data_IF_246431232967
#
_entry.id   IF_246431232967
#
_cell.length_a   1.000
_cell.length_b   1.000
_cell.length_c   1.000
_cell.angle_alpha   90.00
_cell.angle_beta   90.00
_cell.angle_gamma   90.00
#
_symmetry.space_group_name_H-M   'P 1'
#
loop_
_entity.id
_entity.type
_entity.pdbx_description
1 polymer ?
#
# COMPACT_ATOMS: atom_id res chain seq x y z
N UNK A 1 -33.92 19.24 0.73
CA UNK A 1 -32.95 19.32 1.25
C UNK A 1 -32.15 17.90 1.17
N UNK A 2 -31.03 18.61 0.87
CA UNK A 2 -29.91 17.07 0.02
C UNK A 2 -28.69 17.38 0.80
N UNK A 3 -28.27 18.28 1.67
CA UNK A 3 -26.97 18.19 2.33
C UNK A 3 -26.65 17.55 3.66
N UNK A 4 -27.55 16.69 3.95
CA UNK A 4 -27.60 15.72 5.55
C UNK A 4 -27.39 14.15 4.80
N UNK A 5 -28.33 13.97 3.95
CA UNK A 5 -28.07 12.31 3.12
C UNK A 5 -26.86 12.23 2.40
N UNK A 6 -25.94 13.23 2.02
CA UNK A 6 -24.88 13.11 1.36
C UNK A 6 -24.25 12.88 2.24
N UNK A 7 -23.94 13.13 3.48
CA UNK A 7 -22.60 13.27 4.97
C UNK A 7 -23.10 11.58 5.71
N UNK A 8 -24.50 10.95 5.57
CA UNK A 8 -24.31 9.63 6.13
C UNK A 8 -24.15 8.35 4.36
N UNK A 9 -24.05 9.26 3.51
CA UNK A 9 -23.44 8.14 1.91
C UNK A 9 -21.76 7.82 2.82
N UNK A 10 -21.30 9.27 3.04
CA UNK A 10 -19.87 9.38 2.99
C UNK A 10 -19.75 8.48 4.52
N UNK A 11 -20.33 8.37 5.52
CA UNK A 11 -20.04 7.42 6.44
C UNK A 11 -19.99 5.93 6.17
N UNK A 12 -20.97 5.84 5.74
CA UNK A 12 -21.36 4.17 5.26
C UNK A 12 -20.04 3.56 4.07
N UNK A 13 -19.35 4.13 3.64
CA UNK A 13 -18.58 3.97 2.84
C UNK A 13 -17.24 3.28 4.06
N UNK A 14 -16.48 1.61 3.30
CA UNK A 14 -16.13 1.05 4.10
C UNK A 14 -14.94 1.53 4.75
N UNK A 15 -14.61 1.35 5.62
CA UNK A 15 -12.85 2.08 5.90
C UNK A 15 -11.64 1.15 5.25
N UNK A 16 -10.46 1.92 5.18
CA UNK A 16 -10.07 1.41 4.40
C UNK A 16 -9.07 0.67 5.60
N UNK A 17 -8.70 0.88 6.22
CA UNK A 17 -7.92 0.08 7.87
C UNK A 17 -7.96 0.64 8.93
N UNK A 18 -7.53 0.51 10.14
CA UNK A 18 -7.31 1.25 11.06
C UNK A 18 -5.88 1.99 11.14
N UNK A 19 -5.68 3.31 11.20
CA UNK A 19 -4.76 4.11 11.40
C UNK A 19 -3.52 3.84 11.93
N UNK A 20 -3.78 3.18 13.10
CA UNK A 20 -2.95 2.89 13.66
C UNK A 20 -2.89 1.05 13.91
N UNK A 21 -2.56 0.08 13.75
CA UNK A 21 -2.06 -0.91 14.12
C UNK A 21 -1.27 -1.11 15.32
N UNK A 22 -1.90 -2.15 16.24
CA UNK A 22 -0.88 -2.37 17.27
C UNK A 22 0.60 -2.93 17.31
N UNK A 23 0.63 -2.75 16.16
CA UNK A 23 1.96 -3.96 15.83
C UNK A 23 2.78 -2.13 15.83
N UNK A 24 2.67 -1.47 15.46
CA UNK A 24 3.41 0.24 15.49
C UNK A 24 4.84 0.25 16.16
N UNK A 25 4.84 -0.08 17.11
CA UNK A 25 5.76 0.48 18.32
C UNK A 25 6.91 -0.34 18.60
N UNK A 26 7.68 -0.62 17.32
CA UNK A 26 9.31 -0.63 16.83
C UNK A 26 9.51 0.50 17.19
N UNK A 27 10.39 1.07 18.00
CA UNK A 27 11.36 2.12 17.83
C UNK A 27 12.30 2.59 16.79
N UNK A 28 12.92 1.41 16.72
CA UNK A 28 14.02 1.22 15.51
C UNK A 28 13.39 0.61 14.40
N UNK A 29 12.61 0.76 13.69
CA UNK A 29 11.92 0.39 12.60
C UNK A 29 11.88 1.80 11.54
N UNK A 30 12.50 2.05 10.38
CA UNK A 30 13.00 0.89 9.57
C UNK A 30 14.76 0.83 10.41
N UNK A 31 15.14 -0.34 10.68
CA UNK A 31 16.46 -0.36 11.52
C UNK A 31 17.83 -0.41 9.95
N UNK A 32 17.24 -0.73 8.97
CA UNK A 32 17.95 -0.62 8.12
C UNK A 32 17.00 -0.66 6.72
N UNK A 33 17.41 0.44 5.81
CA UNK A 33 16.46 0.61 4.91
C UNK A 33 16.00 -0.48 3.78
N UNK A 34 15.97 -1.67 3.70
CA UNK A 34 16.32 -2.98 3.19
C UNK A 34 14.24 -3.06 2.83
N UNK A 35 14.14 -3.16 1.45
CA UNK A 35 12.45 -3.31 0.71
C UNK A 35 12.85 -4.95 0.17
N UNK A 36 12.24 -5.56 0.73
CA UNK A 36 12.39 -6.95 -0.15
C UNK A 36 10.64 -7.15 -0.46
N UNK A 37 10.67 -6.80 -1.79
CA UNK A 37 9.38 -7.47 -2.56
C UNK A 37 9.81 -9.04 -2.79
N UNK A 38 8.78 -9.77 -1.84
CA UNK A 38 8.80 -11.30 -2.54
C UNK A 38 7.48 -11.42 -3.58
N UNK A 39 7.64 -12.24 -4.60
CA UNK A 39 6.41 -12.39 -5.54
C UNK A 39 5.24 -11.80 -5.72
N UNK A 40 5.67 -10.18 -5.57
CA UNK A 40 4.24 -9.28 -5.08
C UNK A 40 3.35 -9.48 -6.93
N UNK A 41 2.17 -9.49 -6.27
CA UNK A 41 1.53 -9.35 -7.35
C UNK A 41 -0.06 -8.66 -7.03
N UNK A 42 -0.25 -7.36 -8.09
CA UNK A 42 -0.94 -6.45 -7.60
C UNK A 42 -2.11 -6.29 -8.80
N UNK A 43 -3.31 -5.77 -8.52
CA UNK A 43 -4.47 -5.45 -9.36
C UNK A 43 -4.73 -4.59 -8.64
N UNK A 44 -5.86 -3.58 -9.41
CA UNK A 44 -6.80 -2.54 -8.95
C UNK A 44 -8.18 -2.99 -9.19
N UNK A 45 -8.59 -4.01 -9.94
CA UNK A 45 -9.98 -4.70 -9.21
C UNK A 45 -9.35 -6.07 -9.11
N UNK A 46 -10.29 -7.04 -8.64
CA UNK A 46 -10.62 -7.97 -8.43
C UNK A 46 -10.55 -9.01 -9.66
N UNK A 47 -11.57 -8.54 -10.92
CA UNK A 47 -11.43 -8.77 -12.35
C UNK A 47 -10.62 -8.52 -13.27
N UNK A 48 -9.57 -7.75 -12.88
CA UNK A 48 -8.83 -6.89 -13.66
C UNK A 48 -7.14 -7.54 -13.77
N UNK A 49 -6.97 -7.36 -15.45
CA UNK A 49 -5.48 -8.27 -15.12
C UNK A 49 -4.22 -7.91 -14.45
N UNK A 50 -3.48 -9.12 -13.77
CA UNK A 50 -2.43 -8.28 -12.76
C UNK A 50 -1.61 -7.07 -13.74
N UNK A 51 -1.31 -6.41 -12.61
CA UNK A 51 -0.42 -4.97 -13.43
C UNK A 51 0.62 -5.46 -12.66
N UNK A 52 1.15 -5.55 -11.96
CA UNK A 52 2.31 -6.39 -11.16
C UNK A 52 2.02 -7.87 -11.54
N UNK A 53 2.96 -8.60 -12.21
CA UNK A 53 3.33 -10.46 -12.15
C UNK A 53 4.56 -9.98 -11.38
N UNK A 54 4.40 -10.88 -10.39
CA UNK A 54 5.38 -12.30 -9.80
C UNK A 54 6.98 -11.19 -9.49
N UNK A 55 6.93 -10.09 -9.03
CA UNK A 55 7.45 -9.03 -9.02
C UNK A 55 8.21 -9.26 -7.70
N UNK A 56 9.67 -9.48 -8.08
CA UNK A 56 10.86 -10.09 -6.68
C UNK A 56 11.99 -9.19 -7.01
N UNK A 57 12.23 -8.61 -6.02
CA UNK A 57 13.56 -7.15 -6.52
C UNK A 57 13.77 -6.84 -4.49
N UNK A 58 14.78 -7.08 -4.33
CA UNK A 58 15.60 -6.78 -2.77
C UNK A 58 16.36 -5.15 -3.14
N UNK A 59 16.38 -4.35 -2.06
CA UNK A 59 16.87 -2.84 -2.55
C UNK A 59 17.35 -2.80 -0.93
N UNK A 60 18.52 -2.58 -1.07
CA UNK A 60 19.51 -2.29 -0.21
C UNK A 60 19.10 -1.30 0.54
N UNK A 61 19.29 -0.63 1.87
CA UNK A 61 19.51 0.24 2.38
C UNK A 61 20.53 1.30 1.81
N UNK A 62 20.36 2.43 1.56
CA UNK A 62 21.02 3.32 0.92
C UNK A 62 21.32 3.70 -0.62
N UNK A 63 20.39 2.44 -1.69
CA UNK A 63 20.14 2.58 -2.90
C UNK A 63 19.55 3.45 -3.18
N UNK A 64 19.96 4.49 -4.26
CA UNK A 64 18.79 5.20 -5.19
C UNK A 64 18.58 4.39 -6.02
N UNK A 65 16.85 4.20 -5.52
CA UNK A 65 16.56 3.66 -7.33
C UNK A 65 15.90 4.62 -8.15
N UNK A 66 15.86 4.29 -9.11
CA UNK A 66 15.39 5.27 -10.29
C UNK A 66 14.45 4.67 -11.14
N UNK A 67 13.60 5.21 -11.60
CA UNK A 67 12.29 4.39 -12.35
C UNK A 67 12.49 4.37 -13.42
N UNK A 68 13.22 3.55 -14.46
CA UNK A 68 13.56 4.10 -15.74
C UNK A 68 11.68 3.23 -16.45
N UNK A 69 11.34 4.28 -16.57
CA UNK A 69 10.10 3.74 -17.31
C UNK A 69 10.40 3.88 -19.78
N UNK A 70 10.25 2.73 -19.95
CA UNK A 70 10.67 2.94 -21.25
C UNK A 70 9.41 2.21 -21.88
#
# INVERSE_FOLDING_TARGET
MIAPERICDYIAIAPEGARRNQLTDVPSWPATGQVVFDNVSFRYKPNDPLVLKNVSFNVQGGEKLRRVAS
#
